data_IF_125140231446
#
_entry.id   IF_125140231446
#
_cell.length_a   1.000
_cell.length_b   1.000
_cell.length_c   1.000
_cell.angle_alpha   90.00
_cell.angle_beta   90.00
_cell.angle_gamma   90.00
#
_symmetry.space_group_name_H-M   'P 1'
#
loop_
_entity.id
_entity.type
_entity.pdbx_description
1 polymer ?
#
# COMPACT_ATOMS: atom_id res chain seq x y z
N UNK A 1 -8.56 1.95 -16.97
CA UNK A 1 -7.73 1.92 -16.13
C UNK A 1 -8.13 3.58 -15.24
N UNK A 2 -8.78 3.16 -14.13
CA UNK A 2 -8.79 4.12 -13.50
C UNK A 2 -7.28 5.10 -13.05
N UNK A 3 -7.45 6.66 -13.07
CA UNK A 3 -6.11 7.30 -12.38
C UNK A 3 -6.77 7.83 -11.29
N UNK A 4 -5.76 7.72 -10.02
CA UNK A 4 -6.27 8.78 -8.69
C UNK A 4 -4.73 9.21 -8.52
N UNK A 5 -5.16 10.95 -7.47
CA UNK A 5 -4.23 11.59 -7.44
C UNK A 5 -3.96 11.95 -5.98
N UNK A 6 -3.39 12.22 -5.18
CA UNK A 6 -3.45 13.32 -4.31
C UNK A 6 -2.06 14.24 -4.14
N UNK A 7 -2.60 15.53 -4.14
CA UNK A 7 -1.72 16.85 -3.86
C UNK A 7 -1.73 17.46 -2.60
N UNK A 8 -0.43 17.80 -1.93
CA UNK A 8 0.04 17.54 -1.03
C UNK A 8 0.63 19.27 -1.15
N UNK A 9 -0.05 20.30 -0.52
CA UNK A 9 0.35 21.70 -0.36
C UNK A 9 0.95 22.06 1.19
N UNK A 10 2.43 22.80 0.34
CA UNK A 10 3.47 23.22 1.59
C UNK A 10 3.14 24.09 1.51
N UNK A 11 3.88 25.31 2.86
CA UNK A 11 4.16 26.31 2.42
C UNK A 11 5.54 26.56 2.03
N UNK A 12 5.99 27.70 1.70
CA UNK A 12 7.46 27.81 0.95
C UNK A 12 8.30 27.70 1.80
N UNK A 13 8.28 27.86 3.02
CA UNK A 13 8.82 28.42 4.00
C UNK A 13 8.86 27.03 4.92
N UNK A 14 7.68 26.12 4.80
CA UNK A 14 8.24 24.94 5.36
C UNK A 14 8.55 23.79 4.50
N UNK A 15 8.33 23.88 3.44
CA UNK A 15 9.25 23.01 2.30
C UNK A 15 10.88 23.62 2.49
N UNK A 16 11.11 24.78 3.05
CA UNK A 16 12.24 25.30 2.89
C UNK A 16 12.80 24.25 4.57
N UNK A 17 12.05 24.58 5.66
CA UNK A 17 12.94 24.03 6.75
C UNK A 17 12.67 22.05 6.40
N UNK A 18 11.15 21.60 5.87
CA UNK A 18 11.58 20.07 5.74
C UNK A 18 12.69 19.42 5.36
N UNK A 19 13.32 20.51 3.94
CA UNK A 19 14.82 19.99 3.28
C UNK A 19 15.45 20.34 3.89
N UNK A 20 16.07 21.28 5.10
CA UNK A 20 17.40 21.84 5.72
C UNK A 20 17.53 20.72 6.51
N UNK A 21 16.14 20.22 7.14
CA UNK A 21 16.17 19.19 8.05
C UNK A 21 16.09 17.39 7.60
N UNK A 22 15.91 17.39 6.35
CA UNK A 22 16.00 15.76 5.33
C UNK A 22 14.89 15.30 5.86
N UNK A 23 13.70 16.06 6.00
CA UNK A 23 12.21 15.34 5.72
C UNK A 23 12.01 14.77 4.36
N UNK A 24 11.74 13.25 4.33
CA UNK A 24 11.42 13.21 2.99
C UNK A 24 9.95 12.71 3.36
N UNK A 25 8.81 12.47 1.85
CA UNK A 25 7.77 12.56 2.07
C UNK A 25 7.63 10.95 2.11
N UNK A 26 6.38 9.94 3.07
CA UNK A 26 6.56 8.06 2.53
C UNK A 26 5.26 8.07 1.92
N UNK A 27 4.63 7.07 1.63
CA UNK A 27 3.71 6.87 1.14
C UNK A 27 3.22 5.54 1.53
N UNK A 28 1.86 5.09 2.09
CA UNK A 28 1.87 3.61 2.47
C UNK A 28 0.13 3.70 1.73
N UNK A 29 0.03 2.43 1.37
CA UNK A 29 -1.42 2.36 0.14
C UNK A 29 -1.97 0.44 1.17
N UNK A 30 -3.58 1.27 1.53
CA UNK A 30 -4.18 0.31 1.97
C UNK A 30 -4.57 -1.19 1.40
N UNK A 31 -5.06 -2.12 1.68
CA UNK A 31 -5.52 -3.32 1.15
C UNK A 31 -6.64 -4.23 2.06
N UNK A 32 -6.94 -4.54 1.32
CA UNK A 32 -8.29 -5.63 2.17
C UNK A 32 -7.86 -7.13 2.33
N UNK A 33 -7.52 -7.59 3.26
CA UNK A 33 -6.93 -9.14 2.97
C UNK A 33 -7.21 -9.66 4.45
N UNK A 34 -7.36 -10.81 4.61
CA UNK A 34 -7.53 -11.70 5.91
C UNK A 34 -5.58 -12.26 6.32
N UNK A 35 -5.98 -12.42 7.74
CA UNK A 35 -4.15 -12.77 7.98
C UNK A 35 -3.39 -11.75 8.90
N UNK A 36 -2.21 -12.15 8.97
CA UNK A 36 -1.29 -12.03 9.15
C UNK A 36 -0.01 -10.86 7.87
N UNK A 37 -0.90 -10.01 7.23
CA UNK A 37 0.47 -9.31 6.07
C UNK A 37 0.82 -7.65 6.91
N UNK A 38 1.69 -7.47 6.05
CA UNK A 38 1.78 -5.54 6.42
C UNK A 38 1.76 -4.93 5.09
N UNK A 39 2.24 -3.90 5.48
CA UNK A 39 2.10 -2.50 4.63
C UNK A 39 3.43 -2.27 4.07
N UNK A 40 3.74 -1.51 2.93
CA UNK A 40 5.47 -1.64 2.74
C UNK A 40 5.50 0.04 2.21
N UNK A 41 6.32 0.46 2.62
CA UNK A 41 6.87 2.17 1.46
C UNK A 41 6.34 1.45 0.26
N UNK A 42 5.18 2.37 -0.24
CA UNK A 42 4.66 1.71 -1.44
C UNK A 42 5.58 3.24 -2.44
N UNK A 43 5.13 4.32 -1.62
CA UNK A 43 5.87 5.69 -2.51
C UNK A 43 6.49 6.28 -1.82
N UNK A 44 8.08 6.96 -2.10
CA UNK A 44 8.58 7.90 -1.57
C UNK A 44 9.39 9.07 -2.71
N UNK A 45 9.19 10.66 -2.16
CA UNK A 45 10.00 11.49 -2.70
C UNK A 45 10.98 12.05 -1.43
N UNK A 46 11.66 12.09 -1.98
CA UNK A 46 13.39 12.56 -1.24
C UNK A 46 12.88 13.77 -0.40
N UNK A 47 13.40 14.38 0.12
CA UNK A 47 13.42 15.75 0.60
C UNK A 47 13.62 17.29 -0.08
N UNK A 48 14.61 16.57 -1.26
CA UNK A 48 15.42 17.59 -1.88
C UNK A 48 14.49 17.72 -3.20
N UNK A 49 13.84 16.72 -3.41
CA UNK A 49 12.23 17.13 -4.24
C UNK A 49 11.33 17.52 -3.84
N UNK A 50 10.68 17.84 -2.88
CA UNK A 50 9.91 18.74 -2.07
C UNK A 50 9.33 19.58 -2.39
N UNK A 51 8.12 19.73 -3.08
CA UNK A 51 7.75 21.43 -3.85
C UNK A 51 6.28 21.99 -3.37
N UNK A 52 6.01 22.68 -2.82
CA UNK A 52 4.82 23.78 -2.38
C UNK A 52 3.20 22.97 -2.78
N UNK A 53 3.70 22.25 -3.82
CA UNK A 53 2.72 21.47 -4.44
C UNK A 53 2.44 20.25 -4.94
N UNK A 54 2.82 19.51 -4.31
CA UNK A 54 3.41 18.29 -4.35
C UNK A 54 2.46 16.91 -5.07
N UNK A 55 2.33 16.48 -6.23
CA UNK A 55 0.98 15.46 -6.70
C UNK A 55 2.05 14.57 -6.72
N UNK A 56 1.24 13.39 -6.00
CA UNK A 56 1.52 11.79 -6.48
C UNK A 56 0.10 11.44 -6.81
N UNK A 57 0.62 10.49 -8.24
CA UNK A 57 -0.45 9.91 -9.24
C UNK A 57 -0.04 8.23 -9.20
N UNK A 58 -1.03 7.80 -8.88
CA UNK A 58 -1.40 6.51 -9.42
C UNK A 58 -2.11 5.62 -10.13
N UNK A 59 -2.27 4.67 -10.44
CA UNK A 59 -3.11 4.42 -11.56
C UNK A 59 -3.68 2.51 -11.31
N UNK A 60 -4.80 2.23 -11.51
CA UNK A 60 -5.32 0.52 -11.19
C UNK A 60 -4.54 0.20 -12.09
N UNK A 61 -3.06 -0.18 -12.21
CA UNK A 61 -2.21 -1.29 -13.24
C UNK A 61 -1.69 -2.04 -12.16
N UNK A 62 -2.10 -3.32 -12.05
CA UNK A 62 -1.33 -4.30 -11.19
C UNK A 62 -0.48 -4.96 -11.37
N UNK A 63 0.63 -5.45 -10.75
CA UNK A 63 0.83 -6.65 -10.70
C UNK A 63 1.24 -7.41 -9.28
N UNK A 64 1.24 -8.92 -9.70
CA UNK A 64 1.45 -9.89 -8.76
C UNK A 64 2.38 -10.00 -8.21
N UNK A 65 3.18 -10.63 -7.35
CA UNK A 65 4.53 -11.04 -6.73
C UNK A 65 4.68 -12.39 -6.10
N UNK A 66 5.46 -13.20 -5.99
CA UNK A 66 6.14 -13.85 -5.39
C UNK A 66 7.38 -13.65 -4.61
N UNK A 67 7.77 -14.15 -3.43
CA UNK A 67 9.23 -13.63 -2.87
C UNK A 67 9.56 -14.27 -1.68
N UNK A 68 10.70 -14.96 -1.76
CA UNK A 68 11.41 -15.85 0.18
C UNK A 68 11.53 -14.46 0.93
N UNK A 69 11.41 -13.68 0.72
CA UNK A 69 11.70 -12.65 1.85
C UNK A 69 10.98 -12.83 2.77
N UNK A 70 11.05 -12.46 4.15
CA UNK A 70 10.53 -12.85 5.45
C UNK A 70 9.96 -11.42 5.62
N UNK A 71 8.58 -11.31 6.18
CA UNK A 71 7.69 -10.22 6.52
C UNK A 71 8.27 -10.28 7.78
N UNK A 72 8.93 -9.12 7.81
CA UNK A 72 9.40 -8.71 9.09
C UNK A 72 9.52 -6.81 9.01
N UNK A 73 9.55 -6.12 10.17
CA UNK A 73 10.04 -4.47 10.57
C UNK A 73 10.94 -4.39 9.90
N UNK A 74 11.48 -3.30 9.34
CA UNK A 74 12.08 -2.76 8.52
C UNK A 74 12.92 -4.14 7.51
N UNK A 75 12.65 -4.91 7.16
CA UNK A 75 12.71 -5.93 6.05
C UNK A 75 12.51 -4.91 4.41
N UNK A 76 13.10 -4.98 3.49
CA UNK A 76 13.01 -4.85 2.32
C UNK A 76 12.28 -6.05 1.53
N UNK A 77 11.59 -6.42 0.82
CA UNK A 77 10.82 -7.51 0.38
C UNK A 77 11.20 -7.11 -1.49
N UNK A 78 12.01 -8.08 -1.37
CA UNK A 78 11.97 -8.35 -2.83
C UNK A 78 11.53 -9.52 -3.67
N UNK A 79 11.10 -9.07 -5.05
CA UNK A 79 10.27 -9.81 -5.94
C UNK A 79 10.97 -10.58 -6.18
N UNK A 80 10.54 -12.34 -6.08
CA UNK A 80 11.17 -13.11 -7.11
C UNK A 80 10.87 -13.34 -8.33
N UNK A 81 9.51 -13.26 -8.58
CA UNK A 81 8.90 -13.65 -9.89
C UNK A 81 7.84 -12.07 -9.68
N UNK A 82 7.17 -11.32 -11.16
CA UNK A 82 6.25 -10.66 -11.18
C UNK A 82 5.57 -11.12 -11.95
N UNK A 83 4.08 -10.73 -12.51
CA UNK A 83 3.32 -11.06 -13.36
C UNK A 83 2.33 -9.59 -13.68
N UNK A 84 2.23 -9.51 -14.45
CA UNK A 84 0.91 -8.04 -14.55
C UNK A 84 -0.54 -9.27 -14.73
N UNK A 85 -1.41 -8.44 -13.51
CA UNK A 85 -2.72 -9.09 -13.48
C UNK A 85 -3.47 -7.84 -13.03
N UNK A 86 -4.60 -8.57 -13.14
CA UNK A 86 -5.78 -7.48 -13.25
C UNK A 86 -6.95 -8.11 -11.74
N UNK A 87 -7.52 -6.88 -11.55
CA UNK A 87 -8.76 -7.49 -10.80
C UNK A 87 -10.08 -8.31 -10.78
N UNK A 88 -9.85 -9.76 -10.00
CA UNK A 88 -10.38 -11.17 -10.42
C UNK A 88 -9.97 -12.08 -11.24
N UNK A 89 -8.15 -12.00 -11.26
CA UNK A 89 -7.33 -12.60 -11.48
C UNK A 89 -7.08 -13.61 -10.38
N UNK A 90 -6.77 -14.99 -10.79
CA UNK A 90 -6.35 -16.13 -9.73
C UNK A 90 -4.61 -15.95 -10.18
N UNK A 91 -3.56 -15.61 -8.93
CA UNK A 91 -1.83 -15.88 -9.52
C UNK A 91 -1.37 -17.57 -8.83
N UNK A 92 -1.25 -18.38 -9.33
CA UNK A 92 -1.09 -19.27 -9.14
C UNK A 92 1.12 -19.70 -9.19
N UNK A 93 1.65 -19.82 -7.96
CA UNK A 93 3.07 -20.28 -7.76
C UNK A 93 2.56 -21.97 -8.05
N UNK A 94 3.57 -22.52 -9.24
CA UNK A 94 3.71 -23.79 -9.55
C UNK A 94 4.57 -24.16 -8.26
N UNK A 95 4.03 -25.50 -8.43
CA UNK A 95 4.96 -26.17 -7.62
C UNK A 95 6.59 -27.10 -8.15
N UNK A 96 7.23 -26.53 -7.09
CA UNK A 96 8.43 -27.13 -8.02
C UNK A 96 9.78 -26.53 -7.82
N UNK A 97 8.80 -25.27 -9.16
CA UNK A 97 9.25 -23.97 -9.64
C UNK A 97 9.42 -22.73 -8.61
N UNK A 98 8.17 -22.23 -8.18
CA UNK A 98 8.00 -20.91 -7.80
C UNK A 98 7.84 -20.15 -9.02
N UNK A 99 7.31 -20.66 -10.22
CA UNK A 99 7.27 -19.78 -11.39
C UNK A 99 5.46 -19.48 -10.71
N UNK A 100 5.41 -18.25 -11.53
CA UNK A 100 4.06 -17.61 -11.25
C UNK A 100 2.99 -17.70 -12.52
N UNK A 101 1.61 -17.89 -12.60
CA UNK A 101 1.00 -17.58 -13.58
C UNK A 101 -0.29 -16.80 -13.46
N UNK A 102 -1.36 -16.63 -13.96
CA UNK A 102 -2.25 -15.63 -14.14
C UNK A 102 -3.45 -15.66 -14.99
N UNK A 103 -4.51 -16.70 -14.16
CA UNK A 103 -6.08 -16.91 -14.76
C UNK A 103 -7.02 -16.33 -14.57
N UNK A 104 -8.28 -16.03 -15.29
CA UNK A 104 -9.65 -14.78 -14.93
C UNK A 104 -10.52 -16.31 -13.63
N UNK A 105 -9.94 -16.57 -13.18
CA UNK A 105 -10.76 -17.81 -12.06
C UNK A 105 -10.24 -17.01 -10.59
N UNK A 106 -10.01 -15.83 -10.54
CA UNK A 106 -9.72 -15.14 -8.72
C UNK A 106 -11.17 -14.60 -8.15
N UNK A 107 -11.18 -14.22 -7.54
CA UNK A 107 -12.64 -13.26 -6.68
C UNK A 107 -13.07 -12.09 -7.89
N UNK A 108 -13.78 -11.64 -7.83
CA UNK A 108 -14.40 -10.07 -8.31
C UNK A 108 -13.55 -8.80 -7.37
N UNK A 109 -12.98 -8.34 -8.34
CA UNK A 109 -12.49 -6.94 -7.16
C UNK A 109 -11.04 -7.06 -6.22
N UNK A 110 -10.50 -8.43 -6.51
CA UNK A 110 -9.49 -8.56 -5.81
C UNK A 110 -8.23 -9.55 -6.89
N UNK A 111 -6.87 -9.47 -5.97
CA UNK A 111 -6.08 -10.63 -7.00
C UNK A 111 -5.99 -11.62 -5.68
N UNK A 112 -5.85 -12.81 -6.53
CA UNK A 112 -6.29 -14.08 -5.95
C UNK A 112 -5.03 -13.98 -5.84
N UNK A 113 -4.48 -15.62 -4.94
CA UNK A 113 -3.26 -16.31 -4.78
C UNK A 113 -3.62 -17.57 -4.18
N UNK A 114 -2.62 -18.63 -5.11
CA UNK A 114 -2.84 -19.78 -5.16
C UNK A 114 -1.23 -20.48 -4.92
N UNK A 115 -1.17 -21.29 -3.63
CA UNK A 115 0.02 -21.63 -3.58
C UNK A 115 0.59 -23.14 -3.84
N UNK A 116 0.46 -23.46 -5.00
CA UNK A 116 0.66 -25.19 -4.92
C UNK A 116 2.18 -25.68 -4.84
N UNK A 117 2.83 -24.79 -4.28
CA UNK A 117 4.39 -25.33 -4.28
C UNK A 117 3.97 -25.56 -2.48
N UNK A 118 5.17 -26.67 -1.85
CA UNK A 118 5.35 -27.24 -0.73
C UNK A 118 6.10 -26.32 0.52
N UNK A 119 6.88 -25.26 -0.78
CA UNK A 119 7.46 -24.13 0.47
C UNK A 119 6.73 -22.58 0.37
N UNK A 120 6.59 -22.41 1.90
CA UNK A 120 6.51 -20.72 1.87
C UNK A 120 6.81 -19.85 1.20
N UNK A 121 5.98 -18.80 0.71
CA UNK A 121 6.08 -17.67 -0.31
C UNK A 121 5.48 -16.49 0.90
N UNK A 122 6.64 -14.98 0.24
CA UNK A 122 5.97 -14.20 0.60
C UNK A 122 4.93 -13.11 -0.67
N UNK A 123 3.57 -13.26 -0.88
CA UNK A 123 3.14 -12.66 -2.16
C UNK A 123 2.21 -11.05 -1.45
N UNK A 124 2.17 -10.14 -2.83
CA UNK A 124 1.71 -9.34 -2.74
C UNK A 124 1.13 -8.20 -3.87
N UNK A 125 0.86 -7.07 -4.10
CA UNK A 125 0.12 -6.50 -4.98
C UNK A 125 1.67 -5.15 -5.32
N UNK A 126 1.99 -5.18 -6.64
CA UNK A 126 2.70 -3.89 -7.26
C UNK A 126 1.79 -2.99 -7.51
N UNK A 127 1.67 -1.67 -7.25
CA UNK A 127 1.17 -0.68 -8.20
C UNK A 127 2.40 0.06 -8.58
N UNK A 128 1.67 0.70 -9.85
CA UNK A 128 2.38 1.67 -10.40
C UNK A 128 2.08 3.46 -9.86
N UNK A 129 2.89 3.68 -9.18
CA UNK A 129 3.06 5.61 -8.70
C UNK A 129 3.90 5.92 -9.05
N UNK A 130 3.62 7.42 -9.44
CA UNK A 130 4.72 7.98 -9.97
C UNK A 130 5.65 7.94 -11.39
N UNK A 131 4.48 6.89 -12.08
CA UNK A 131 5.55 6.04 -13.12
C UNK A 131 6.71 5.00 -12.59
N UNK A 132 6.44 4.19 -11.43
CA UNK A 132 7.41 3.21 -10.57
C UNK A 132 6.47 1.54 -9.91
N UNK A 133 6.61 0.90 -10.52
CA UNK A 133 5.72 -0.12 -10.26
C UNK A 133 6.63 -0.47 -8.57
N UNK A 134 5.72 -0.46 -7.69
CA UNK A 134 6.49 -0.71 -6.14
C UNK A 134 5.62 -1.62 -5.20
N UNK A 135 6.03 -2.06 -4.27
CA UNK A 135 5.22 -2.92 -3.60
C UNK A 135 4.78 -2.36 -2.42
N UNK A 136 3.30 -2.53 -2.93
CA UNK A 136 1.97 -1.91 -1.83
C UNK A 136 2.36 -2.60 -0.61
N UNK A 137 2.23 -4.10 -0.15
CA UNK A 137 2.10 -4.91 0.49
C UNK A 137 2.54 -6.18 0.18
N UNK A 138 2.93 -6.74 1.88
CA UNK A 138 3.14 -8.40 1.93
C UNK A 138 2.65 -8.98 2.76
N UNK A 139 2.40 -10.43 2.66
CA UNK A 139 1.92 -11.25 2.65
C UNK A 139 2.26 -12.78 2.76
N UNK A 140 2.92 -13.42 4.12
CA UNK A 140 3.09 -15.01 3.75
C UNK A 140 1.94 -16.06 3.42
N UNK A 141 2.03 -16.32 2.46
CA UNK A 141 1.39 -17.67 2.19
C UNK A 141 1.88 -19.37 2.29
N UNK A 142 1.84 -20.11 2.70
CA UNK A 142 1.92 -21.28 3.03
C UNK A 142 1.73 -22.18 2.16
N UNK A 143 2.46 -23.16 2.03
CA UNK A 143 2.35 -24.12 0.57
C UNK A 143 1.12 -25.11 1.07
N UNK A 144 1.28 -26.43 -0.10
CA UNK A 144 0.48 -27.37 -0.10
C UNK A 144 -1.07 -26.57 -0.59
N UNK A 145 -1.27 -25.96 -1.38
CA UNK A 145 -2.47 -25.41 -2.02
C UNK A 145 -3.46 -24.59 -0.87
N UNK A 146 -2.41 -23.50 0.07
CA UNK A 146 -3.03 -22.69 0.47
C UNK A 146 -3.50 -21.45 -0.62
N UNK A 147 -4.44 -20.22 -0.30
CA UNK A 147 -4.67 -19.59 -0.77
C UNK A 147 -4.82 -17.91 -0.39
N UNK A 148 -4.78 -16.76 -0.92
CA UNK A 148 -4.97 -15.98 -0.44
C UNK A 148 -5.90 -14.72 -1.57
N UNK A 149 -6.49 -14.22 -0.67
CA UNK A 149 -7.02 -13.23 -1.31
C UNK A 149 -6.86 -11.10 -0.86
N UNK A 150 -6.49 -10.35 -1.84
CA UNK A 150 -5.89 -8.99 -1.81
C UNK A 150 -6.56 -8.33 -2.71
N UNK A 151 -7.17 -7.05 -1.88
CA UNK A 151 -8.11 -6.13 -2.66
C UNK A 151 -7.26 -5.01 -2.47
N UNK A 152 -6.70 -4.20 -3.58
CA UNK A 152 -6.46 -2.98 -3.65
C UNK A 152 -7.59 -2.07 -2.76
N UNK A 153 -7.28 -1.17 -1.61
CA UNK A 153 -8.35 -0.12 -1.54
C UNK A 153 -7.64 1.49 -1.92
N UNK A 154 -9.05 2.00 -2.49
CA UNK A 154 -8.63 3.79 -2.49
C UNK A 154 -8.14 4.78 -1.37
N UNK A 155 -7.45 4.26 -0.32
CA UNK A 155 -6.71 4.76 0.86
C UNK A 155 -5.72 4.99 0.34
N UNK A 156 -5.13 5.82 1.32
CA UNK A 156 -3.33 6.18 1.52
C UNK A 156 -3.02 6.66 2.60
N UNK A 157 -2.05 6.30 3.49
CA UNK A 157 -1.33 7.05 4.15
C UNK A 157 -0.08 7.68 4.32
N UNK A 158 0.30 9.04 4.09
CA UNK A 158 0.83 9.82 4.16
C UNK A 158 1.90 10.46 5.35
N UNK A 159 3.25 10.60 5.74
CA UNK A 159 4.08 10.52 6.77
C UNK A 159 5.52 11.23 6.06
N UNK A 160 5.72 12.70 7.06
CA UNK A 160 7.22 12.92 7.17
C UNK A 160 8.51 12.06 7.78
N UNK A 161 9.37 11.67 7.47
CA UNK A 161 10.39 10.98 7.95
C UNK A 161 11.96 11.54 7.89
N UNK A 162 12.49 12.00 8.66
CA UNK A 162 14.10 12.02 8.43
C UNK A 162 14.84 10.30 8.12
N UNK A 163 14.29 9.29 8.42
CA UNK A 163 14.99 8.10 8.37
C UNK A 163 14.85 7.80 6.82
N UNK A 164 16.11 7.29 6.23
CA UNK A 164 16.14 6.81 5.17
C UNK A 164 15.61 5.31 4.78
N UNK A 165 14.34 5.27 3.82
CA UNK A 165 13.34 4.34 4.05
C UNK A 165 13.86 3.90 2.67
N UNK A 166 13.87 2.41 2.08
CA UNK A 166 13.53 2.07 0.26
C UNK A 166 12.21 1.93 0.29
N UNK A 167 11.50 1.98 -0.94
CA UNK A 167 10.32 1.30 -1.45
C UNK A 167 10.19 -0.36 -1.16
N UNK A 168 9.46 -0.55 -0.90
CA UNK A 168 9.21 -1.90 -0.60
C UNK A 168 9.73 -2.56 0.93
N UNK A 169 10.35 -1.48 1.83
CA UNK A 169 10.63 -1.83 3.04
C UNK A 169 9.13 -1.80 4.22
N UNK A 170 9.15 -3.05 4.80
CA UNK A 170 8.15 -3.47 5.92
C UNK A 170 8.41 -2.55 7.21
N UNK A 171 7.18 -1.62 7.03
CA UNK A 171 6.81 -0.30 8.24
C UNK A 171 5.32 -1.35 8.68
N UNK A 172 5.81 -1.44 10.26
CA UNK A 172 4.41 -1.70 11.00
C UNK A 172 4.13 -0.45 11.71
N UNK A 173 4.95 0.72 12.39
CA UNK A 173 4.03 1.91 13.17
C UNK A 173 4.62 2.88 12.51
N UNK A 174 3.97 3.74 12.56
CA UNK A 174 4.27 4.86 12.00
C UNK A 174 5.66 5.97 12.47
N UNK A 175 6.31 6.60 11.94
CA UNK A 175 7.26 6.94 12.43
C UNK A 175 7.08 8.41 13.04
N UNK A 176 5.88 9.23 12.23
CA UNK A 176 6.07 10.27 12.69
C UNK A 176 3.90 10.77 12.61
N UNK A 177 3.50 11.90 13.05
CA UNK A 177 2.22 11.90 12.50
C UNK A 177 2.27 11.89 10.88
N UNK A 178 1.15 11.23 10.55
CA UNK A 178 0.35 11.14 9.50
C UNK A 178 -0.65 11.66 8.89
N UNK A 179 -1.25 11.76 8.02
CA UNK A 179 -2.46 11.86 7.10
C UNK A 179 -3.18 10.55 6.55
N UNK A 180 -3.73 9.60 7.08
CA UNK A 180 -5.04 9.04 6.20
C UNK A 180 -5.96 9.13 5.67
N UNK A 181 -5.96 9.18 4.04
CA UNK A 181 -7.07 9.45 3.06
C UNK A 181 -7.30 8.77 2.02
N UNK A 182 -8.71 9.02 2.17
CA UNK A 182 -9.61 7.97 1.58
C UNK A 182 -10.47 8.72 0.47
N UNK A 183 -9.78 8.55 -0.33
CA UNK A 183 -10.23 8.63 -1.91
C UNK A 183 -11.80 7.73 -2.91
N UNK A 184 -12.44 6.97 -1.60
CA UNK A 184 -13.61 6.09 -1.72
C UNK A 184 -14.63 7.14 -2.63
N UNK A 185 -14.92 7.06 -3.52
CA UNK A 185 -16.03 7.75 -4.62
C UNK A 185 -15.08 8.64 -4.98
N UNK A 186 -14.46 9.45 -4.88
CA UNK A 186 -13.23 10.35 -5.92
C UNK A 186 -11.90 10.06 -6.58
N UNK A 187 -11.88 10.57 -7.28
CA UNK A 187 -10.09 10.25 -8.34
C UNK A 187 -9.02 11.35 -7.63
N UNK A 188 -9.49 12.41 -7.41
CA UNK A 188 -8.87 13.10 -6.35
C UNK A 188 -8.85 13.62 -5.18
N UNK A 189 -7.91 14.35 -3.97
CA UNK A 189 -7.94 14.80 -3.30
C UNK A 189 -6.65 15.64 -2.91
N UNK A 190 -6.66 16.78 -1.92
CA UNK A 190 -5.91 17.51 -2.01
C UNK A 190 -5.82 18.21 -0.73
N UNK A 191 -4.89 17.82 0.44
CA UNK A 191 -4.14 17.67 1.82
C UNK A 191 -3.32 19.23 2.38
N UNK A 192 -3.48 20.23 2.76
CA UNK A 192 -2.32 21.13 3.58
C UNK A 192 -1.39 19.92 5.00
N UNK A 193 -0.37 20.54 4.53
CA UNK A 193 0.60 19.95 5.43
C UNK A 193 1.58 21.59 6.15
N UNK A 194 1.49 21.56 7.50
CA UNK A 194 2.26 22.64 8.13
C UNK A 194 2.72 21.89 9.06
N UNK A 195 4.20 22.26 9.71
CA UNK A 195 5.23 21.32 10.22
C UNK A 195 4.75 21.59 11.44
N UNK A 196 3.80 22.71 12.18
CA UNK A 196 3.58 22.71 13.79
C UNK A 196 2.08 22.59 13.24
N UNK A 197 1.32 22.39 12.53
CA UNK A 197 -0.69 22.25 12.37
C UNK A 197 -0.37 20.47 12.07
N UNK A 198 0.23 20.23 11.48
CA UNK A 198 0.05 18.87 11.06
C UNK A 198 -0.83 18.93 9.55
N UNK A 199 -1.32 17.47 9.64
CA UNK A 199 -2.17 17.54 8.39
C UNK A 199 -3.98 18.28 8.18
N UNK A 200 -3.92 19.14 7.65
CA UNK A 200 -5.60 19.10 7.29
C UNK A 200 -6.28 19.10 6.14
N UNK A 201 -7.09 19.19 6.17
CA UNK A 201 -8.29 18.95 4.68
C UNK A 201 -9.39 19.69 4.67
N UNK A 202 -8.80 21.24 5.40
CA UNK A 202 -10.20 22.30 5.25
C UNK A 202 -11.49 22.11 5.94
N UNK A 203 -11.32 20.86 6.83
CA UNK A 203 -12.66 20.13 7.63
C UNK A 203 -12.93 18.98 6.73
N UNK A 204 -12.19 18.12 5.20
CA UNK A 204 -12.69 16.95 5.29
C UNK A 204 -12.74 15.68 5.99
N UNK A 205 -14.19 14.88 6.07
CA UNK A 205 -14.24 14.14 6.59
C UNK A 205 -13.45 12.96 6.15
N UNK A 206 -12.99 13.09 5.04
CA UNK A 206 -11.97 12.12 4.11
C UNK A 206 -10.99 11.82 4.79
N UNK A 207 -10.23 12.70 5.51
CA UNK A 207 -8.71 13.02 6.02
C UNK A 207 -9.06 12.49 8.00
N UNK A 208 -8.47 11.69 7.87
CA UNK A 208 -8.14 11.20 9.17
C UNK A 208 -6.70 10.91 10.12
N UNK A 209 -6.46 12.20 10.91
CA UNK A 209 -4.85 11.96 11.18
C UNK A 209 -4.61 11.07 11.92
N UNK A 210 -3.11 10.38 12.47
CA UNK A 210 -2.79 9.88 13.05
C UNK A 210 -1.84 9.90 13.78
N UNK A 211 -1.11 9.67 14.90
CA UNK A 211 0.31 10.10 15.72
C UNK A 211 1.16 9.35 15.48
N UNK A 212 2.61 9.73 15.62
CA UNK A 212 3.83 8.55 15.51
C UNK A 212 3.37 7.20 16.70
N UNK A 213 3.96 6.26 16.02
CA UNK A 213 3.97 5.28 16.41
C UNK A 213 2.49 4.29 16.28
N UNK A 214 1.62 4.82 15.54
CA UNK A 214 0.55 4.35 15.19
C UNK A 214 1.02 2.67 14.98
N UNK A 215 0.06 1.65 14.97
CA UNK A 215 -0.02 0.47 14.17
C UNK A 215 -0.53 0.52 12.61
N UNK A 216 0.40 0.73 11.81
CA UNK A 216 0.31 0.94 10.38
C UNK A 216 -0.52 -0.53 9.64
N UNK A 217 -0.07 -1.68 10.13
CA UNK A 217 -0.74 -2.73 10.32
C UNK A 217 -2.26 -2.78 10.35
N UNK A 218 -2.35 -2.45 11.27
CA UNK A 218 -4.01 -2.45 12.02
C UNK A 218 -5.02 -0.90 11.26
N UNK A 219 -3.98 0.08 10.42
CA UNK A 219 -4.60 0.97 10.49
C UNK A 219 -4.94 0.60 8.21
N UNK A 220 -3.80 0.03 7.62
CA UNK A 220 -3.87 0.04 6.38
C UNK A 220 -4.25 -1.45 5.94
N UNK A 221 -4.29 -2.03 7.14
CA UNK A 221 -4.95 -3.92 6.50
C UNK A 221 -6.24 -3.69 7.34
N UNK A 222 -6.92 -3.53 6.23
CA UNK A 222 -8.35 -4.07 6.71
C UNK A 222 -8.97 -5.32 6.45
N UNK A 223 -9.52 -5.92 7.86
CA UNK A 223 -9.35 -7.25 7.68
C UNK A 223 -11.22 -7.55 7.17
N UNK A 224 -10.99 -8.80 6.37
CA UNK A 224 -11.99 -8.76 5.19
C UNK A 224 -12.87 -9.51 5.72
N UNK A 225 -12.79 -10.20 7.36
CA UNK A 225 -13.83 -10.38 7.88
C UNK A 225 -14.99 -9.46 7.78
N UNK A 226 -15.21 -8.26 8.06
CA UNK A 226 -16.00 -7.61 8.13
C UNK A 226 -17.07 -7.42 6.72
N UNK A 227 -16.15 -7.67 5.39
CA UNK A 227 -16.92 -7.64 4.07
C UNK A 227 -17.38 -8.58 3.75
N UNK A 228 -16.74 -9.76 4.22
CA UNK A 228 -17.40 -11.36 4.32
C UNK A 228 -19.00 -11.56 4.70
N UNK A 229 -18.80 -10.75 5.76
CA UNK A 229 -20.17 -10.58 6.77
C UNK A 229 -21.10 -9.67 6.30
N UNK A 230 -20.76 -8.30 5.19
CA UNK A 230 -21.36 -7.29 4.47
C UNK A 230 -22.13 -8.26 3.48
N UNK A 231 -20.88 -9.13 2.77
CA UNK A 231 -21.44 -10.02 1.57
C UNK A 231 -22.40 -11.02 1.59
N UNK A 232 -22.14 -11.77 2.87
CA UNK A 232 -23.11 -13.07 3.00
C UNK A 232 -24.52 -12.36 4.11
N UNK A 233 -24.27 -11.19 4.44
CA UNK A 233 -26.06 -11.00 4.69
C UNK A 233 -26.76 -9.84 3.73
N UNK A 234 -26.41 -9.47 2.67
CA UNK A 234 -26.80 -9.33 1.21
C UNK A 234 -27.26 -10.49 0.27
N UNK A 235 -26.54 -11.95 0.97
CA UNK A 235 -27.20 -12.80 -0.39
C UNK A 235 -28.37 -13.65 0.77
N UNK A 236 -29.08 -12.96 1.64
CA UNK A 236 -30.25 -13.97 2.12
C UNK A 236 -31.59 -13.15 1.89
#
# INVERSE_FOLDING_TARGET
>A
MATFNTTVNISPDDVKILKAEGYSLYGFKSVAASGDGSPTVWFHLPAEKLLTSTKITWQEQFQAYNSTSTVAPQVVIEASNTINTDLGELVTIEKGSGNIESTSDGYPGAVSFLNNDTQRFTVGINQLVNGKSNILCAFPILGAGSARVITPITKIALIFSTEKIETATVITKAMSAGAFIDLTGTDSRTVDYAINDGWSAKGGNWLKNFNAFTDLKKLLIENTSSREKALSERSK
#
